data_IF_342514411400
#
_entry.id   IF_342514411400
#
_cell.length_a   1.000
_cell.length_b   1.000
_cell.length_c   1.000
_cell.angle_alpha   90.00
_cell.angle_beta   90.00
_cell.angle_gamma   90.00
#
_symmetry.space_group_name_H-M   'P 1'
#
loop_
_entity.id
_entity.type
_entity.pdbx_description
1 polymer ?
#
# COMPACT_ATOMS: atom_id res chain seq x y z
N UNK A 1 6.19 -6.02 -10.72
CA UNK A 1 4.46 -5.24 -10.30
C UNK A 1 4.62 -3.72 -10.79
N UNK A 2 4.04 -3.52 -11.75
CA UNK A 2 3.72 -2.15 -12.02
C UNK A 2 3.17 -0.65 -10.90
N UNK A 3 3.29 -0.08 -10.77
CA UNK A 3 3.38 1.37 -10.23
C UNK A 3 2.18 1.61 -10.99
N UNK A 4 0.95 1.39 -11.15
CA UNK A 4 -0.31 2.32 -11.67
C UNK A 4 -1.13 2.23 -10.79
N UNK A 5 -1.40 3.73 -10.44
CA UNK A 5 -2.45 4.48 -9.77
C UNK A 5 -4.23 4.64 -10.09
N UNK A 6 -4.03 4.38 -11.59
CA UNK A 6 -5.08 3.75 -11.62
C UNK A 6 -6.12 2.77 -11.68
N UNK A 7 -4.84 1.52 -12.03
CA UNK A 7 -5.57 0.11 -11.40
C UNK A 7 -5.63 0.30 -10.03
N UNK A 8 -4.74 1.00 -9.11
CA UNK A 8 -4.54 0.80 -7.65
C UNK A 8 -6.13 1.50 -7.62
N UNK A 9 -6.45 2.61 -7.63
CA UNK A 9 -7.95 2.96 -7.43
C UNK A 9 -8.90 2.32 -7.90
N UNK A 10 -9.20 1.71 -8.77
CA UNK A 10 -9.71 0.29 -9.17
C UNK A 10 -10.55 -0.39 -8.15
N UNK A 11 -9.52 -0.89 -7.46
CA UNK A 11 -9.66 -1.39 -6.08
C UNK A 11 -10.67 -1.04 -5.27
N UNK A 12 -10.51 -0.06 -5.16
CA UNK A 12 -11.48 0.56 -3.64
C UNK A 12 -13.37 0.69 -4.61
N UNK A 13 -14.28 0.78 -3.38
CA UNK A 13 -15.44 1.46 -3.78
C UNK A 13 -15.12 2.66 -4.04
N UNK A 14 -16.18 3.60 -4.99
CA UNK A 14 -15.87 5.16 -5.09
C UNK A 14 -15.29 5.90 -4.32
N UNK A 15 -16.19 5.50 -3.11
CA UNK A 15 -15.68 6.35 -1.74
C UNK A 15 -15.00 6.22 -1.00
N UNK A 16 -14.08 5.02 -1.24
CA UNK A 16 -13.10 3.89 -0.57
C UNK A 16 -12.36 5.01 -0.03
N UNK A 17 -11.53 4.75 1.14
CA UNK A 17 -10.14 5.15 2.06
C UNK A 17 -9.16 4.25 1.62
N UNK A 18 -8.00 5.08 1.18
CA UNK A 18 -6.71 4.83 2.07
C UNK A 18 -6.51 5.29 3.17
N UNK A 19 -5.66 4.67 4.24
CA UNK A 19 -4.68 5.60 5.35
C UNK A 19 -3.82 4.97 5.61
N UNK A 20 -2.69 5.13 6.06
CA UNK A 20 -1.33 5.07 6.62
C UNK A 20 -1.01 5.76 7.65
N UNK A 21 -1.73 4.72 9.17
CA UNK A 21 -1.68 5.62 9.87
C UNK A 21 -0.34 6.12 10.91
N UNK A 22 0.75 5.31 10.46
CA UNK A 22 2.37 5.31 11.02
C UNK A 22 2.55 6.21 10.44
N UNK A 23 1.98 6.89 9.10
CA UNK A 23 2.92 8.04 8.09
C UNK A 23 2.90 8.98 9.30
N UNK A 24 3.88 9.67 9.56
CA UNK A 24 3.59 11.10 9.94
C UNK A 24 2.66 12.44 9.35
N UNK A 25 2.46 13.47 9.73
CA UNK A 25 1.78 14.39 8.94
C UNK A 25 2.90 15.69 8.06
N UNK A 26 2.30 15.75 6.93
CA UNK A 26 3.32 16.51 5.92
C UNK A 26 4.69 15.34 5.71
N UNK A 27 4.61 14.10 5.74
CA UNK A 27 5.32 13.21 4.88
C UNK A 27 5.00 13.29 3.33
N UNK A 28 5.84 12.76 2.88
CA UNK A 28 5.79 12.46 1.34
C UNK A 28 4.50 11.51 0.96
N UNK A 29 4.58 10.44 1.44
CA UNK A 29 4.01 9.28 1.56
C UNK A 29 2.62 9.82 1.89
N UNK A 30 1.34 9.78 1.39
CA UNK A 30 -0.06 10.09 1.65
C UNK A 30 -0.32 9.41 3.18
N UNK A 31 -0.61 10.30 3.92
CA UNK A 31 -1.32 9.62 5.37
C UNK A 31 -3.05 9.29 5.42
N UNK A 32 -3.88 9.94 4.33
CA UNK A 32 -5.03 9.60 3.84
C UNK A 32 -5.40 10.13 2.47
N UNK A 33 -5.91 9.36 2.39
CA UNK A 33 -6.60 9.30 0.43
C UNK A 33 -8.10 9.27 0.68
N UNK A 34 -9.51 9.86 0.42
CA UNK A 34 -10.63 9.57 0.54
C UNK A 34 -11.11 9.86 -0.70
N UNK A 35 -11.71 8.60 -1.63
CA UNK A 35 -12.20 8.28 -3.02
C UNK A 35 -11.38 8.42 -3.68
N UNK A 36 -11.66 7.48 -5.16
CA UNK A 36 -10.65 6.87 -6.08
C UNK A 36 -10.07 8.13 -6.80
N UNK A 37 -10.39 9.36 -6.74
CA UNK A 37 -9.97 10.52 -7.10
C UNK A 37 -8.67 10.72 -6.41
N UNK A 38 -8.79 10.85 -4.99
CA UNK A 38 -7.60 11.70 -4.18
C UNK A 38 -6.65 9.75 -4.31
N UNK A 39 -6.96 9.08 -3.95
CA UNK A 39 -6.51 7.71 -3.97
C UNK A 39 -5.21 8.22 -5.47
N UNK A 40 -5.95 7.70 -6.57
CA UNK A 40 -5.32 8.01 -8.16
C UNK A 40 -3.78 9.18 -8.14
N UNK A 41 -4.48 10.18 -7.54
CA UNK A 41 -3.58 11.70 -7.55
C UNK A 41 -2.88 11.38 -6.36
N UNK A 42 -3.16 11.26 -5.32
CA UNK A 42 -2.10 11.18 -4.20
C UNK A 42 -0.67 9.69 -4.64
N UNK A 43 -1.21 9.01 -4.99
CA UNK A 43 -0.22 7.55 -5.24
C UNK A 43 0.37 7.82 -6.90
N UNK A 44 -0.34 8.59 -7.63
CA UNK A 44 0.66 8.99 -8.59
C UNK A 44 1.81 9.79 -8.51
N UNK A 45 1.35 11.01 -7.97
CA UNK A 45 2.15 12.52 -7.41
C UNK A 45 3.30 11.64 -6.34
N UNK A 46 3.35 10.55 -5.55
CA UNK A 46 4.10 10.02 -4.86
C UNK A 46 4.85 8.77 -6.07
N UNK A 47 4.18 8.00 -6.80
CA UNK A 47 5.32 7.15 -7.59
C UNK A 47 5.85 7.83 -8.37
N UNK A 48 5.58 9.30 -8.90
CA UNK A 48 6.35 10.18 -9.79
C UNK A 48 8.09 10.42 -8.88
N UNK A 49 7.87 10.46 -7.54
CA UNK A 49 9.08 10.74 -6.83
C UNK A 49 10.10 9.47 -6.80
N UNK A 50 9.40 8.37 -7.35
CA UNK A 50 10.48 7.30 -7.27
C UNK A 50 11.51 7.14 -8.47
N UNK A 51 12.56 6.85 -8.32
CA UNK A 51 13.67 6.79 -8.69
C UNK A 51 14.05 5.67 -9.06
N UNK A 52 15.00 5.44 -9.92
CA UNK A 52 15.50 3.72 -10.10
C UNK A 52 16.31 3.59 -9.07
N UNK A 53 16.33 4.25 -8.29
CA UNK A 53 17.50 4.06 -6.91
C UNK A 53 16.79 3.56 -5.47
N UNK A 54 15.69 3.63 -5.57
CA UNK A 54 14.69 3.13 -4.60
C UNK A 54 14.10 1.66 -4.55
N UNK A 55 15.31 0.84 -5.39
CA UNK A 55 15.00 -0.27 -5.21
C UNK A 55 13.85 -0.76 -6.36
N UNK A 56 13.94 -1.94 -6.23
CA UNK A 56 12.83 -2.67 -7.44
C UNK A 56 12.18 -3.87 -6.43
N UNK A 57 10.95 -4.18 -6.62
CA UNK A 57 9.88 -5.23 -5.84
C UNK A 57 10.59 -6.53 -6.33
N UNK A 58 11.33 -7.37 -5.51
CA UNK A 58 11.55 -8.63 -5.76
C UNK A 58 10.52 -9.33 -5.23
N UNK A 59 9.53 -10.03 -6.44
CA UNK A 59 7.80 -10.49 -6.18
C UNK A 59 8.50 -12.26 -5.75
N UNK A 60 9.91 -12.98 -6.48
CA UNK A 60 9.82 -14.02 -6.13
C UNK A 60 10.49 -14.58 -4.67
N UNK A 61 11.09 -13.30 -3.92
CA UNK A 61 11.68 -13.33 -2.35
C UNK A 61 10.71 -12.79 -1.59
N UNK A 62 9.88 -12.30 -2.07
CA UNK A 62 8.27 -11.41 -1.24
C UNK A 62 7.64 -12.11 -0.64
N UNK A 63 6.96 -12.12 0.19
CA UNK A 63 5.97 -13.25 1.13
C UNK A 63 4.48 -12.47 1.70
N UNK A 64 3.66 -13.10 1.72
CA UNK A 64 2.71 -12.89 2.63
C UNK A 64 1.62 -13.74 3.15
N UNK A 65 1.13 -13.63 4.32
CA UNK A 65 0.17 -14.33 4.74
C UNK A 65 -0.89 -13.33 4.67
N UNK A 66 -2.31 -14.46 4.54
CA UNK A 66 -3.49 -13.48 5.00
C UNK A 66 -4.43 -14.27 5.90
N UNK A 67 -5.07 -13.69 6.95
CA UNK A 67 -5.80 -14.11 8.14
C UNK A 67 -7.49 -13.71 7.60
N UNK A 68 -8.15 -14.21 7.67
CA UNK A 68 -9.60 -14.28 7.55
C UNK A 68 -9.79 -14.03 8.95
N UNK A 69 -10.92 -12.98 9.41
CA UNK A 69 -11.57 -12.74 10.21
C UNK A 69 -12.90 -13.32 10.57
N UNK A 70 -13.71 -13.37 11.37
CA UNK A 70 -15.15 -13.86 11.40
C UNK A 70 -16.12 -12.62 10.89
N UNK A 71 -15.73 -11.95 10.26
CA UNK A 71 -16.63 -10.58 9.39
C UNK A 71 -15.86 -10.96 8.00
N UNK A 72 -16.75 -11.92 7.01
CA UNK A 72 -16.14 -12.01 5.55
C UNK A 72 -15.18 -10.93 4.85
N UNK A 73 -16.28 -9.93 5.01
CA UNK A 73 -15.64 -8.60 4.53
C UNK A 73 -14.32 -7.51 5.13
N UNK A 74 -13.78 -8.71 5.89
CA UNK A 74 -12.42 -8.26 6.81
C UNK A 74 -11.62 -9.31 6.68
N UNK A 75 -10.47 -9.21 6.20
CA UNK A 75 -9.05 -9.46 6.15
C UNK A 75 -7.75 -8.53 6.44
N UNK A 76 -6.91 -9.57 6.98
CA UNK A 76 -5.62 -8.89 7.33
C UNK A 76 -4.48 -9.48 6.58
N UNK A 77 -3.49 -8.75 5.99
CA UNK A 77 -2.71 -9.30 5.53
C UNK A 77 -0.97 -8.90 5.85
N UNK A 78 -0.17 -9.97 6.54
CA UNK A 78 0.95 -9.58 7.03
C UNK A 78 1.88 -9.65 5.47
N UNK A 79 3.00 -9.33 5.14
CA UNK A 79 3.70 -8.73 4.09
C UNK A 79 4.43 -8.82 4.26
N UNK A 80 5.48 -9.79 3.91
CA UNK A 80 7.37 -8.62 3.72
C UNK A 80 7.63 -8.92 2.15
N UNK A 81 7.85 -7.35 2.44
CA UNK A 81 8.28 -6.93 0.00
C UNK A 81 9.62 -6.48 0.62
N UNK A 82 10.16 -7.52 -0.56
CA UNK A 82 11.80 -7.56 -0.31
C UNK A 82 12.19 -6.37 -1.95
N UNK A 83 12.95 -5.56 -1.27
CA UNK A 83 13.36 -4.31 -2.49
C UNK A 83 15.21 -4.74 -2.94
N UNK A 84 15.42 -4.79 -4.09
CA UNK A 84 16.76 -5.28 -4.52
C UNK A 84 16.95 -3.57 -5.36
N UNK A 85 17.82 -3.35 -4.10
CA UNK A 85 18.80 -1.93 -3.98
C UNK A 85 19.65 -2.69 -5.17
N UNK A 86 20.82 -1.36 -5.22
CA UNK A 86 21.66 -1.50 -6.11
C UNK A 86 23.09 -2.50 -5.76
N UNK A 87 23.22 -2.56 -4.30
CA UNK A 87 24.16 -3.08 -3.96
C UNK A 87 23.67 -4.35 -2.60
N UNK A 88 22.63 -4.41 -2.19
CA UNK A 88 21.70 -4.94 -1.16
C UNK A 88 20.23 -5.20 -1.03
N UNK A 89 19.81 -5.81 -1.38
CA UNK A 89 17.92 -6.13 -0.71
C UNK A 89 17.52 -5.92 0.81
N UNK A 90 16.89 -5.32 0.49
CA UNK A 90 16.13 -4.60 1.90
C UNK A 90 15.01 -5.19 2.14
N UNK A 91 14.10 -5.94 3.41
CA UNK A 91 12.52 -5.96 3.48
C UNK A 91 11.93 -4.79 4.13
N UNK A 92 10.91 -4.68 3.41
CA UNK A 92 9.51 -4.23 4.43
C UNK A 92 8.74 -4.96 4.55
N UNK A 93 8.46 -4.44 6.04
CA UNK A 93 6.82 -5.36 6.79
C UNK A 93 6.08 -4.38 6.74
N UNK A 94 5.02 -5.37 6.16
CA UNK A 94 3.53 -4.14 6.53
C UNK A 94 2.52 -5.49 7.02
N UNK A 95 1.76 -4.44 7.89
CA UNK A 95 -0.05 -4.86 7.82
C UNK A 95 -0.82 -4.22 7.67
N UNK A 96 -1.75 -5.14 6.61
CA UNK A 96 -2.56 -4.34 5.93
C UNK A 96 -3.85 -4.98 6.36
N UNK A 97 -4.99 -3.81 6.55
CA UNK A 97 -6.15 -4.32 7.14
C UNK A 97 -7.10 -3.84 6.38
N UNK A 98 -8.02 -4.96 5.14
CA UNK A 98 -8.89 -4.54 4.35
C UNK A 98 -10.12 -5.13 4.81
N UNK A 99 -11.11 -3.88 4.78
CA UNK A 99 -12.68 -3.89 4.60
C UNK A 99 -13.31 -3.53 3.59
N UNK A 100 -14.13 -4.88 2.91
CA UNK A 100 -14.54 -4.74 1.72
C UNK A 100 -16.18 -3.98 1.90
N UNK A 101 -16.63 -4.28 0.68
CA UNK A 101 -17.85 -3.60 0.36
C UNK A 101 -18.21 -3.97 -1.39
N UNK A 102 -19.33 -4.77 -1.75
CA UNK A 102 -19.26 -5.66 -3.15
C UNK A 102 -18.22 -6.27 -3.69
N UNK A 103 -17.20 -6.82 -2.57
CA UNK A 103 -15.65 -7.28 -3.28
C UNK A 103 -14.48 -6.15 -3.88
N UNK A 104 -15.07 -4.86 -3.37
CA UNK A 104 -14.37 -3.64 -3.56
C UNK A 104 -13.65 -3.10 -1.73
N UNK A 105 -12.06 -2.61 -2.14
CA UNK A 105 -11.83 -2.01 -0.82
C UNK A 105 -12.48 -1.06 -0.13
N UNK A 106 -13.58 -0.61 0.67
CA UNK A 106 -14.20 0.22 1.30
C UNK A 106 -13.05 0.73 1.91
N UNK A 107 -12.30 0.41 2.69
CA UNK A 107 -11.36 0.54 4.18
C UNK A 107 -10.22 0.14 3.64
N UNK A 108 -8.64 0.68 3.12
CA UNK A 108 -7.43 -0.12 3.69
C UNK A 108 -6.80 0.94 4.82
N UNK A 109 -6.32 -0.02 6.05
CA UNK A 109 -5.03 0.80 6.86
C UNK A 109 -4.12 0.19 6.58
N UNK A 110 -2.96 0.61 6.10
CA UNK A 110 -1.62 0.17 5.78
C UNK A 110 -0.77 0.66 6.82
N UNK A 111 -0.53 -0.44 7.21
CA UNK A 111 0.90 -0.50 8.79
C UNK A 111 2.24 -0.50 8.10
N UNK A 112 2.91 0.34 8.78
CA UNK A 112 4.21 0.31 8.05
C UNK A 112 5.36 1.18 8.11
N UNK A 113 6.50 1.07 8.93
CA UNK A 113 7.37 2.02 9.93
C UNK A 113 7.51 3.41 8.86
N UNK A 114 7.45 4.56 9.02
CA UNK A 114 7.53 5.35 7.73
C UNK A 114 9.00 5.71 7.03
N UNK A 115 9.44 5.05 7.88
CA UNK A 115 11.14 5.79 7.50
C UNK A 115 10.86 4.82 6.61
N UNK A 116 10.84 3.31 6.26
CA UNK A 116 10.44 2.94 4.94
C UNK A 116 10.08 3.37 3.49
N UNK A 117 9.59 4.75 3.70
CA UNK A 117 8.64 5.02 2.44
C UNK A 117 9.27 6.37 2.18
N UNK A 118 10.40 6.82 3.55
CA UNK A 118 11.02 8.28 2.79
C UNK A 118 11.34 8.95 1.83
#
# INVERSE_FOLDING_TARGET
MTRNPDALAELFTPDGIYEAPLVPKGHAFPRRLAGRAEIRAGMAAYYERFTETDGTVNVEQSRYVLHATADPDVFIAEIDTVLDGADESTTMSLVQIFRLSEGKIALLRDYFAADTVD
#
